data_IF_684398348690
#
_entry.id   IF_684398348690
#
_cell.length_a   1.000
_cell.length_b   1.000
_cell.length_c   1.000
_cell.angle_alpha   90.00
_cell.angle_beta   90.00
_cell.angle_gamma   90.00
#
_symmetry.space_group_name_H-M   'P 1'
#
loop_
_entity.id
_entity.type
_entity.pdbx_description
1 polymer ?
#
# COMPACT_ATOMS: atom_id res chain seq x y z
N UNK A 1 1.29 -18.93 20.85
CA UNK A 1 2.11 -18.70 19.60
C UNK A 1 1.57 -17.86 19.63
N UNK A 2 0.99 -17.04 19.89
CA UNK A 2 0.38 -15.19 19.60
C UNK A 2 1.87 -14.39 18.89
N UNK A 3 2.55 -14.64 20.10
CA UNK A 3 3.53 -13.55 20.50
C UNK A 3 4.88 -14.04 19.11
N UNK A 4 5.11 -15.48 18.52
CA UNK A 4 5.45 -15.91 17.37
C UNK A 4 5.14 -15.17 16.35
N UNK A 5 3.61 -15.27 16.22
CA UNK A 5 2.53 -14.62 14.89
C UNK A 5 3.18 -13.02 14.90
N UNK A 6 2.94 -12.28 15.97
CA UNK A 6 2.80 -10.98 16.03
C UNK A 6 4.50 -10.35 15.50
N UNK A 7 5.56 -10.91 15.97
CA UNK A 7 6.81 -11.10 15.61
C UNK A 7 7.13 -10.99 13.94
N UNK A 8 6.34 -12.53 13.58
CA UNK A 8 6.29 -12.73 12.14
C UNK A 8 5.67 -11.36 11.03
N UNK A 9 4.70 -11.13 11.52
CA UNK A 9 3.98 -9.73 11.38
C UNK A 9 5.09 -8.51 10.89
N UNK A 10 5.48 -8.37 12.24
CA UNK A 10 6.44 -7.71 11.81
C UNK A 10 7.76 -7.11 11.44
N UNK A 11 8.32 -8.82 11.45
CA UNK A 11 9.13 -8.98 10.19
C UNK A 11 8.82 -8.70 9.06
N UNK A 12 7.73 -9.34 8.47
CA UNK A 12 7.55 -8.97 7.01
C UNK A 12 7.61 -7.47 6.91
N UNK A 13 6.40 -6.73 7.79
CA UNK A 13 6.76 -5.13 8.06
C UNK A 13 7.68 -4.74 7.22
N UNK A 14 8.81 -4.81 8.15
CA UNK A 14 10.10 -4.24 8.09
C UNK A 14 11.07 -4.41 6.42
N UNK A 15 10.57 -5.98 6.24
CA UNK A 15 11.10 -6.32 4.84
C UNK A 15 10.00 -5.39 3.79
N UNK A 16 8.66 -5.21 4.36
CA UNK A 16 8.29 -4.30 2.86
C UNK A 16 8.71 -3.24 2.84
N UNK A 17 8.91 -2.24 4.76
CA UNK A 17 9.62 -1.25 4.70
C UNK A 17 11.00 -0.90 3.66
N UNK A 18 12.02 -2.14 3.87
CA UNK A 18 13.06 -2.32 3.29
C UNK A 18 13.04 -1.88 2.07
N UNK A 19 12.17 -2.73 1.38
CA UNK A 19 11.76 -2.86 -0.49
C UNK A 19 11.47 -1.40 -0.64
N UNK A 20 10.57 -0.93 -0.10
CA UNK A 20 9.88 0.20 0.18
C UNK A 20 11.34 1.57 -0.21
N UNK A 21 11.97 1.33 1.01
CA UNK A 21 13.32 2.03 0.64
C UNK A 21 14.47 1.93 -0.19
N UNK A 22 14.69 0.65 -0.62
CA UNK A 22 15.43 0.26 -1.53
C UNK A 22 15.17 0.89 -3.30
N UNK A 23 13.16 0.90 -3.11
CA UNK A 23 12.88 1.71 -4.46
C UNK A 23 12.79 2.92 -4.46
N UNK A 24 12.79 3.57 -3.54
CA UNK A 24 12.80 5.06 -2.78
C UNK A 24 14.16 5.74 -3.02
N UNK A 25 15.14 5.12 -2.32
CA UNK A 25 16.59 5.92 -1.87
C UNK A 25 17.19 5.06 -2.06
N UNK A 26 18.12 5.04 -3.29
CA UNK A 26 19.13 4.01 -3.28
C UNK A 26 20.15 3.87 -2.14
N UNK A 27 20.71 5.29 -1.55
CA UNK A 27 21.22 5.59 -0.40
C UNK A 27 20.56 5.74 0.88
N UNK A 28 19.80 5.29 1.33
CA UNK A 28 19.38 5.51 2.74
C UNK A 28 19.91 4.49 3.80
N UNK A 29 19.55 5.22 4.70
CA UNK A 29 20.07 4.57 5.91
C UNK A 29 19.50 2.46 6.06
N UNK A 30 20.18 1.80 5.29
CA UNK A 30 18.97 0.88 5.25
C UNK A 30 20.03 -0.12 6.06
N UNK A 31 20.91 0.15 7.19
CA UNK A 31 21.53 -0.51 7.93
C UNK A 31 20.66 -0.82 8.83
N UNK A 32 19.97 -0.11 9.64
CA UNK A 32 19.05 -0.06 10.84
C UNK A 32 18.13 -1.23 10.92
N UNK A 33 17.71 -0.81 9.54
CA UNK A 33 16.44 -1.77 8.88
C UNK A 33 16.75 -3.14 9.09
N UNK A 34 17.97 -3.53 8.54
CA UNK A 34 18.65 -4.94 8.21
C UNK A 34 19.27 -5.43 9.75
N UNK A 35 19.50 -4.36 10.35
CA UNK A 35 19.92 -4.92 11.81
C UNK A 35 18.49 -5.16 12.66
N UNK A 36 17.31 -4.80 12.81
CA UNK A 36 16.29 -4.76 13.05
C UNK A 36 15.89 -6.32 12.53
N UNK A 37 16.02 -6.31 11.51
CA UNK A 37 15.39 -7.96 10.62
C UNK A 37 16.22 -8.68 11.00
N UNK A 38 17.48 -8.75 11.31
CA UNK A 38 18.35 -9.89 11.78
C UNK A 38 18.14 -10.34 13.05
N UNK A 39 17.90 -9.54 14.22
CA UNK A 39 17.67 -8.81 15.47
C UNK A 39 16.35 -10.08 15.66
N UNK A 40 15.21 -9.55 14.85
CA UNK A 40 13.90 -11.05 15.04
C UNK A 40 14.18 -11.61 14.33
N UNK A 41 14.54 -11.86 13.42
CA UNK A 41 14.70 -13.47 12.79
C UNK A 41 15.52 -14.27 13.69
N UNK A 42 16.87 -13.70 14.49
CA UNK A 42 17.51 -14.57 15.89
C UNK A 42 16.36 -14.98 16.81
N UNK A 43 15.93 -14.12 17.22
CA UNK A 43 14.68 -14.35 18.29
C UNK A 43 13.44 -15.46 18.09
N UNK A 44 13.50 -15.97 16.90
CA UNK A 44 12.68 -16.61 16.13
C UNK A 44 12.48 -18.33 16.19
N UNK A 45 11.93 -19.27 16.72
CA UNK A 45 12.15 -20.60 16.31
C UNK A 45 13.13 -21.23 15.04
N UNK A 46 14.35 -21.67 15.27
CA UNK A 46 15.25 -22.22 14.29
C UNK A 46 14.00 -22.52 13.07
N UNK A 47 13.04 -23.87 13.17
CA UNK A 47 12.42 -24.01 12.27
C UNK A 47 11.22 -22.89 11.92
N UNK A 48 10.59 -22.07 12.54
CA UNK A 48 10.05 -21.22 12.22
C UNK A 48 10.73 -20.00 10.99
N UNK A 49 11.60 -19.54 11.69
CA UNK A 49 12.87 -19.00 10.92
C UNK A 49 13.15 -19.41 9.64
N UNK A 50 13.76 -20.36 9.24
CA UNK A 50 13.42 -21.37 8.25
C UNK A 50 12.49 -21.36 6.98
N UNK A 51 11.43 -21.44 7.66
CA UNK A 51 9.93 -21.39 7.15
C UNK A 51 9.71 -20.06 6.63
N UNK A 52 9.76 -18.87 7.45
CA UNK A 52 9.40 -18.01 7.37
C UNK A 52 10.70 -17.27 5.53
N UNK A 53 11.73 -17.51 6.36
CA UNK A 53 12.90 -17.52 4.78
C UNK A 53 13.04 -17.63 3.68
N UNK A 54 12.55 -19.01 3.63
CA UNK A 54 11.74 -19.51 2.05
C UNK A 54 10.65 -18.95 1.80
N UNK A 55 9.38 -18.84 2.87
CA UNK A 55 8.52 -18.00 2.00
C UNK A 55 8.63 -16.94 1.54
N UNK A 56 9.33 -16.14 2.45
CA UNK A 56 9.79 -14.29 1.84
C UNK A 56 10.73 -14.55 0.90
N UNK A 57 11.54 -15.54 0.48
CA UNK A 57 12.59 -15.58 -0.80
C UNK A 57 11.65 -15.46 -1.94
N UNK A 58 10.89 -16.22 -1.86
CA UNK A 58 9.53 -16.69 -2.67
C UNK A 58 8.92 -15.53 -3.27
N UNK A 59 8.17 -15.07 -2.60
CA UNK A 59 7.08 -13.98 -2.55
C UNK A 59 7.05 -12.52 -1.72
N UNK A 60 7.93 -12.48 -1.02
CA UNK A 60 8.31 -11.11 -0.35
C UNK A 60 7.09 -10.88 0.36
N UNK A 61 6.22 -11.94 0.37
CA UNK A 61 5.22 -11.73 1.67
C UNK A 61 5.10 -13.19 1.90
N UNK A 62 5.05 -13.57 3.60
CA UNK A 62 5.72 -14.80 4.15
C UNK A 62 4.29 -14.97 4.59
N UNK A 63 3.82 -14.26 5.23
CA UNK A 63 2.59 -13.73 6.49
C UNK A 63 1.23 -13.52 5.67
N UNK A 64 0.34 -13.98 5.75
CA UNK A 64 -1.23 -13.13 5.20
C UNK A 64 -2.17 -13.20 6.10
N UNK A 65 -3.10 -12.34 5.99
CA UNK A 65 -4.26 -12.29 6.52
C UNK A 65 -5.20 -13.73 6.09
N UNK A 66 -5.67 -14.42 7.15
CA UNK A 66 -7.57 -14.86 6.52
C UNK A 66 -8.49 -14.04 7.01
N UNK A 67 -9.75 -13.94 6.28
CA UNK A 67 -10.48 -13.16 5.90
C UNK A 67 -12.02 -13.82 5.39
N UNK A 68 -12.29 -13.64 6.32
CA UNK A 68 -13.93 -14.73 6.24
C UNK A 68 -13.80 -15.87 5.48
N UNK A 69 -12.78 -16.68 6.40
CA UNK A 69 -12.25 -17.95 5.37
C UNK A 69 -11.67 -18.07 4.50
N UNK A 70 -10.98 -16.93 3.93
CA UNK A 70 -10.19 -17.06 2.27
C UNK A 70 -8.96 -16.60 2.47
N UNK A 71 -8.04 -17.24 2.44
CA UNK A 71 -6.79 -16.65 1.86
C UNK A 71 -6.63 -15.42 1.34
N UNK A 72 -6.17 -14.27 1.91
CA UNK A 72 -6.40 -13.14 0.98
C UNK A 72 -5.10 -13.14 -0.25
N UNK A 73 -3.68 -13.96 -0.10
CA UNK A 73 -2.85 -13.82 -1.17
C UNK A 73 -2.92 -14.68 -1.98
N UNK A 74 -4.09 -16.00 -2.19
CA UNK A 74 -4.47 -16.52 -3.24
C UNK A 74 -5.54 -17.13 -3.30
N UNK A 75 -6.74 -16.54 -2.55
CA UNK A 75 -8.35 -16.37 -2.75
C UNK A 75 -8.78 -17.93 -2.44
N UNK A 76 -8.42 -18.40 -2.13
CA UNK A 76 -8.97 -20.20 -1.69
C UNK A 76 -9.97 -20.02 -0.54
N UNK A 77 -10.87 -20.66 -0.78
CA UNK A 77 -11.17 -20.95 0.65
C UNK A 77 -10.80 -21.80 1.02
N UNK A 78 -10.69 -21.27 2.82
CA UNK A 78 -10.21 -22.48 3.75
C UNK A 78 -11.23 -23.11 4.53
N UNK A 79 -10.98 -24.27 4.78
CA UNK A 79 -11.38 -25.33 5.43
C UNK A 79 -11.92 -24.68 6.91
N UNK A 80 -13.27 -24.81 7.23
CA UNK A 80 -13.45 -24.53 8.56
C UNK A 80 -12.41 -24.83 10.01
N UNK A 81 -12.64 -26.21 9.61
CA UNK A 81 -11.23 -27.11 10.80
C UNK A 81 -9.86 -26.38 10.57
N UNK A 82 -9.32 -25.14 9.51
CA UNK A 82 -8.19 -24.26 8.80
C UNK A 82 -8.50 -23.14 9.69
N UNK A 83 -9.84 -22.58 9.49
CA UNK A 83 -10.17 -21.20 10.17
C UNK A 83 -9.89 -21.31 11.64
N UNK A 84 -10.73 -22.39 12.30
CA UNK A 84 -10.96 -22.78 13.97
C UNK A 84 -9.51 -22.66 14.16
N UNK A 85 -8.46 -23.61 13.79
CA UNK A 85 -7.08 -23.76 14.08
C UNK A 85 -6.13 -22.23 14.06
N UNK A 86 -6.66 -21.68 12.88
CA UNK A 86 -5.70 -19.96 13.19
C UNK A 86 -6.55 -19.28 14.05
N UNK A 87 -7.38 -19.29 14.24
CA UNK A 87 -8.53 -18.79 15.40
C UNK A 87 -8.12 -18.77 16.37
N UNK A 88 -7.72 -20.21 17.09
CA UNK A 88 -6.78 -21.00 18.28
C UNK A 88 -5.51 -20.46 18.85
N UNK A 89 -4.85 -19.90 17.79
CA UNK A 89 -3.41 -19.47 17.84
C UNK A 89 -2.35 -20.71 18.72
N UNK A 90 -2.80 -21.88 18.31
CA UNK A 90 -2.04 -22.78 19.35
C UNK A 90 -1.19 -23.00 18.63
N UNK A 91 -0.83 -23.43 16.96
CA UNK A 91 0.51 -23.58 15.87
C UNK A 91 0.37 -23.02 15.01
N UNK A 92 1.20 -22.80 14.35
CA UNK A 92 1.35 -21.92 13.13
C UNK A 92 0.78 -22.57 11.86
N UNK A 93 0.00 -21.74 11.28
CA UNK A 93 -1.23 -22.25 10.09
C UNK A 93 -0.46 -21.87 8.72
N UNK A 94 -0.84 -22.70 7.90
CA UNK A 94 -0.14 -22.51 6.08
C UNK A 94 -1.30 -22.77 5.60
N UNK A 95 -1.31 -21.56 4.69
CA UNK A 95 -2.44 -21.99 3.51
C UNK A 95 -1.89 -23.36 2.77
N UNK A 96 -3.30 -24.29 2.31
CA UNK A 96 -3.26 -25.53 1.60
C UNK A 96 -2.69 -25.29 0.52
N UNK A 97 -2.76 -23.99 -0.41
CA UNK A 97 -2.65 -23.86 -1.79
C UNK A 97 -1.18 -23.48 -1.82
N UNK A 98 -0.97 -21.66 -1.55
CA UNK A 98 0.32 -21.18 -1.29
C UNK A 98 1.26 -21.14 -0.29
N UNK A 99 1.13 -22.19 0.22
CA UNK A 99 1.79 -22.62 1.70
C UNK A 99 1.98 -20.83 2.82
N UNK A 100 1.80 -19.87 2.59
CA UNK A 100 1.95 -18.56 3.30
C UNK A 100 1.70 -19.00 4.74
N UNK A 101 1.91 -18.53 5.84
CA UNK A 101 1.84 -18.36 7.05
C UNK A 101 0.03 -17.87 7.11
N UNK A 102 -0.55 -18.34 7.66
CA UNK A 102 -1.62 -17.86 7.97
C UNK A 102 -2.30 -16.35 9.43
N UNK A 103 -2.44 -15.81 9.73
CA UNK A 103 -3.14 -15.24 10.57
C UNK A 103 -4.97 -14.75 10.92
N UNK A 104 -5.32 -14.88 11.66
CA UNK A 104 -6.82 -13.97 11.83
C UNK A 104 -6.23 -12.60 11.74
N UNK A 105 -7.11 -11.75 10.64
CA UNK A 105 -7.24 -10.32 11.03
C UNK A 105 -8.19 -10.33 11.94
N UNK A 106 -7.81 -9.26 13.01
CA UNK A 106 -9.05 -8.90 14.45
C UNK A 106 -9.07 -8.02 13.70
N UNK A 107 -9.40 -6.70 12.69
CA UNK A 107 -10.12 -5.87 12.24
C UNK A 107 -11.63 -6.40 11.77
N UNK A 108 -12.15 -5.45 11.89
CA UNK A 108 -13.64 -5.57 11.42
C UNK A 108 -13.16 -5.43 9.76
N UNK A 109 -13.40 -6.66 9.29
CA UNK A 109 -13.43 -6.72 7.82
C UNK A 109 -14.31 -6.00 6.83
N UNK A 110 -13.65 -4.59 6.69
CA UNK A 110 -14.16 -3.73 5.56
C UNK A 110 -14.54 -3.83 4.40
N UNK A 111 -15.89 -3.25 4.08
CA UNK A 111 -16.05 -4.02 2.78
C UNK A 111 -16.30 -2.92 2.20
N UNK A 112 -15.64 -3.18 1.04
CA UNK A 112 -15.99 -1.92 -0.15
C UNK A 112 -17.29 -1.94 -0.73
N UNK A 113 -18.08 -1.29 -0.30
CA UNK A 113 -19.34 -1.37 -1.60
C UNK A 113 -19.28 -0.71 -2.28
N UNK A 114 -17.86 -0.60 -3.34
CA UNK A 114 -17.74 -0.40 -4.77
C UNK A 114 -16.86 -1.43 -5.01
N UNK A 115 -17.02 -2.80 -5.69
CA UNK A 115 -15.95 -3.34 -6.36
C UNK A 115 -15.55 -2.73 -7.52
N UNK A 116 -14.07 -2.01 -7.94
CA UNK A 116 -13.66 -1.78 -8.96
C UNK A 116 -14.18 -2.68 -10.26
N UNK A 117 -14.30 -3.90 -10.36
CA UNK A 117 -14.28 -5.19 -11.16
C UNK A 117 -15.94 -5.37 -11.57
N UNK A 118 -16.77 -3.84 -11.36
CA UNK A 118 -18.12 -4.36 -11.60
C UNK A 118 -18.50 -4.23 -12.93
N UNK A 119 -17.81 -4.73 -13.86
CA UNK A 119 -17.96 -4.57 -15.59
C UNK A 119 -17.44 -6.04 -15.87
N UNK A 120 -17.04 -6.95 -15.14
CA UNK A 120 -16.56 -8.94 -15.19
C UNK A 120 -15.23 -8.65 -16.10
N UNK A 121 -14.70 -7.57 -16.78
CA UNK A 121 -13.84 -7.13 -17.56
C UNK A 121 -12.51 -6.73 -16.78
N UNK A 122 -11.44 -7.94 -16.95
CA UNK A 122 -9.81 -7.48 -16.32
C UNK A 122 -9.70 -5.63 -16.53
N UNK A 123 -9.39 -4.88 -16.07
CA UNK A 123 -8.56 -4.03 -16.57
C UNK A 123 -6.95 -3.56 -16.30
N UNK A 124 -6.56 -3.15 -17.29
CA UNK A 124 -4.89 -3.26 -17.34
C UNK A 124 -4.80 -2.11 -16.67
N UNK A 125 -3.13 -2.09 -16.33
CA UNK A 125 -2.50 -1.06 -15.89
C UNK A 125 -2.99 -0.15 -14.91
N UNK A 126 -2.86 1.38 -14.69
CA UNK A 126 -3.06 1.75 -13.51
C UNK A 126 -4.64 1.73 -13.48
N UNK A 127 -5.75 1.42 -14.54
CA UNK A 127 -7.03 1.72 -14.44
C UNK A 127 -7.19 0.05 -13.08
N UNK A 128 -6.24 -0.54 -12.98
CA UNK A 128 -6.78 -1.72 -11.64
C UNK A 128 -6.84 -0.86 -10.41
N UNK A 129 -6.16 -0.02 -10.54
CA UNK A 129 -5.75 0.57 -9.01
C UNK A 129 -6.48 2.05 -8.53
N UNK A 130 -6.93 2.63 -9.66
CA UNK A 130 -8.31 4.06 -9.60
C UNK A 130 -9.32 3.77 -10.38
N UNK A 131 -9.94 4.94 -10.54
CA UNK A 131 -10.51 5.52 -11.24
C UNK A 131 -10.64 6.90 -11.91
N UNK A 132 -11.37 7.89 -12.74
CA UNK A 132 -11.35 8.99 -12.77
C UNK A 132 -12.01 9.64 -11.52
N UNK A 133 -12.79 8.91 -10.80
CA UNK A 133 -13.91 9.75 -9.56
C UNK A 133 -12.92 9.77 -8.53
N UNK A 134 -11.25 9.22 -7.98
CA UNK A 134 -10.50 9.49 -7.69
C UNK A 134 -9.17 10.35 -8.05
N UNK A 135 -9.14 11.57 -9.53
CA UNK A 135 -8.59 12.17 -9.27
C UNK A 135 -9.26 13.52 -9.15
N UNK A 136 -8.67 14.68 -8.20
CA UNK A 136 -8.95 15.85 -7.80
C UNK A 136 -7.71 16.48 -8.36
N UNK A 137 -7.91 16.87 -9.67
CA UNK A 137 -7.33 18.30 -9.99
C UNK A 137 -6.74 19.46 -9.24
N UNK A 138 -7.30 19.78 -8.21
CA UNK A 138 -7.20 20.91 -7.84
C UNK A 138 -7.16 20.62 -6.02
N UNK A 139 -6.25 20.13 -4.84
CA UNK A 139 -6.39 19.81 -3.45
C UNK A 139 -6.87 21.75 -2.63
N UNK A 140 -7.34 21.82 -2.33
CA UNK A 140 -7.21 22.93 -1.41
C UNK A 140 -5.78 22.96 -0.07
N UNK A 141 -5.37 22.38 0.48
CA UNK A 141 -4.49 21.97 1.44
C UNK A 141 -3.44 22.42 1.08
N UNK A 142 -2.91 23.27 2.46
CA UNK A 142 -1.32 24.23 2.52
C UNK A 142 -0.72 23.11 2.84
N UNK A 143 -0.81 22.10 3.75
CA UNK A 143 0.14 21.44 4.26
C UNK A 143 -0.28 19.50 4.05
N UNK A 144 0.42 19.11 4.38
CA UNK A 144 0.72 17.64 4.50
C UNK A 144 -0.71 16.64 5.18
N UNK A 145 -0.87 16.86 6.31
CA UNK A 145 -1.90 16.29 7.02
C UNK A 145 -3.41 16.67 6.10
N UNK A 146 -3.66 17.87 5.79
CA UNK A 146 -4.54 18.39 5.25
C UNK A 146 -4.76 17.67 3.56
N UNK A 147 -3.83 17.56 2.98
CA UNK A 147 -3.37 16.59 1.92
C UNK A 147 -3.96 15.86 1.69
N UNK A 148 -3.59 14.65 2.74
CA UNK A 148 -3.42 13.42 2.98
C UNK A 148 -5.20 13.39 3.75
N UNK A 149 -5.88 14.23 4.50
CA UNK A 149 -7.33 14.67 4.32
C UNK A 149 -8.23 14.28 3.17
N UNK A 150 -8.12 15.25 2.63
CA UNK A 150 -8.45 15.74 1.33
C UNK A 150 -8.77 14.06 0.62
N UNK A 151 -7.44 13.73 0.21
CA UNK A 151 -7.56 12.30 -0.47
C UNK A 151 -8.28 11.55 0.05
N UNK A 152 -7.88 11.10 1.31
CA UNK A 152 -9.08 9.85 2.13
C UNK A 152 -10.45 10.22 1.68
N UNK A 153 -10.63 11.59 2.54
CA UNK A 153 -12.05 12.24 1.86
C UNK A 153 -13.03 11.99 0.36
N UNK A 154 -12.19 11.92 -0.29
CA UNK A 154 -12.35 11.91 -1.71
C UNK A 154 -12.69 10.52 -1.94
N UNK A 155 -11.52 8.84 -1.18
CA UNK A 155 -11.90 8.00 -1.39
C UNK A 155 -13.32 7.27 -0.74
N UNK A 156 -13.47 7.82 0.63
CA UNK A 156 -14.69 8.00 1.77
C UNK A 156 -15.82 8.50 1.06
N UNK A 157 -15.95 9.65 -0.11
CA UNK A 157 -17.05 9.94 -0.66
C UNK A 157 -17.52 9.52 -1.92
N UNK A 158 -16.60 8.67 -2.42
CA UNK A 158 -16.67 7.63 -3.69
C UNK A 158 -16.55 6.28 -3.37
N UNK A 159 -16.89 6.18 -1.78
CA UNK A 159 -17.26 4.67 -1.23
C UNK A 159 -15.97 3.52 -1.81
N UNK A 160 -14.50 4.07 -1.69
CA UNK A 160 -13.80 3.17 -1.91
C UNK A 160 -12.72 3.02 -0.29
N UNK A 161 -13.19 3.95 0.53
CA UNK A 161 -13.07 3.25 2.05
C UNK A 161 -14.47 3.79 2.68
N UNK A 162 -14.34 2.76 3.80
CA UNK A 162 -15.78 3.47 4.93
C UNK A 162 -15.26 3.97 5.90
N UNK A 163 -14.24 3.59 6.33
CA UNK A 163 -13.62 4.94 7.56
C UNK A 163 -12.27 5.33 7.71
N UNK A 164 -12.63 6.45 7.34
CA UNK A 164 -11.53 7.62 7.12
C UNK A 164 -11.12 8.07 8.06
N UNK A 165 -11.67 8.46 9.21
CA UNK A 165 -10.64 8.79 10.11
C UNK A 165 -9.89 7.62 10.97
N UNK A 166 -9.85 6.37 11.13
CA UNK A 166 -9.44 5.22 11.42
C UNK A 166 -7.98 5.28 10.21
N UNK A 167 -8.34 5.41 9.15
CA UNK A 167 -7.17 5.52 7.90
C UNK A 167 -6.44 6.75 7.65
N UNK A 168 -7.13 8.17 8.04
CA UNK A 168 -6.45 9.03 8.60
C UNK A 168 -5.39 8.53 9.71
N UNK A 169 -5.56 8.68 10.45
CA UNK A 169 -4.89 8.51 12.06
C UNK A 169 -3.74 7.78 11.44
N UNK A 170 -4.00 6.67 10.74
CA UNK A 170 -3.27 5.88 10.52
C UNK A 170 -1.99 6.33 9.35
N UNK A 171 -2.13 6.91 8.35
CA UNK A 171 -1.90 7.72 7.32
C UNK A 171 -0.71 8.58 8.06
N UNK A 172 -1.37 9.65 9.19
CA UNK A 172 -0.31 10.72 9.69
C UNK A 172 0.25 10.21 10.68
N UNK A 173 0.37 8.73 11.46
CA UNK A 173 1.62 7.98 12.16
C UNK A 173 2.48 7.46 11.16
N UNK A 174 2.30 6.82 10.17
CA UNK A 174 3.30 6.32 9.34
C UNK A 174 4.20 7.75 8.58
N UNK A 175 3.28 8.36 7.90
CA UNK A 175 4.01 9.64 7.58
C UNK A 175 4.81 10.56 8.17
N UNK A 176 4.74 10.59 9.99
CA UNK A 176 5.39 10.95 10.79
C UNK A 176 6.46 10.55 11.22
N UNK A 177 6.43 9.39 10.82
CA UNK A 177 7.86 8.44 10.60
C UNK A 177 9.34 9.00 9.99
N UNK A 178 8.64 9.04 8.61
CA UNK A 178 9.46 9.54 7.81
C UNK A 178 8.96 10.02 6.79
N UNK A 179 8.87 11.21 6.23
CA UNK A 179 8.89 11.69 4.57
C UNK A 179 8.33 10.82 3.72
N UNK A 180 6.78 10.53 3.11
CA UNK A 180 6.80 10.10 1.76
C UNK A 180 7.27 11.19 0.63
N UNK A 181 8.03 12.37 0.54
CA UNK A 181 8.03 13.30 -0.35
C UNK A 181 9.41 13.01 -0.95
N UNK A 182 9.18 12.83 -2.41
CA UNK A 182 10.50 12.37 -2.79
C UNK A 182 10.47 13.51 -4.00
N UNK A 183 11.72 13.52 -4.78
CA UNK A 183 11.98 14.40 -6.15
C UNK A 183 10.46 14.47 -7.02
N UNK A 184 11.00 15.71 -7.78
CA UNK A 184 10.49 16.03 -8.83
C UNK A 184 8.54 16.51 -8.10
N UNK A 185 8.29 17.07 -6.94
CA UNK A 185 7.68 17.30 -6.18
C UNK A 185 6.22 16.46 -6.13
N UNK A 186 6.68 14.95 -6.01
CA UNK A 186 6.18 13.81 -5.89
C UNK A 186 5.69 13.04 -4.45
N UNK A 187 4.77 13.24 -3.99
CA UNK A 187 4.28 12.57 -2.37
C UNK A 187 3.22 11.11 -2.77
N UNK A 188 3.81 10.12 -2.01
CA UNK A 188 3.32 8.72 -1.91
C UNK A 188 2.42 8.35 -0.31
N UNK A 189 1.83 8.89 0.22
CA UNK A 189 1.54 8.89 1.69
C UNK A 189 0.93 7.56 1.40
N UNK A 190 0.81 6.48 2.00
CA UNK A 190 0.06 5.56 2.24
C UNK A 190 0.01 4.92 3.34
N UNK A 191 -1.22 3.61 3.32
CA UNK A 191 -1.40 3.04 4.84
C UNK A 191 -1.38 1.06 4.40
N UNK A 192 -0.15 0.38 4.69
CA UNK A 192 -0.85 -1.34 4.73
C UNK A 192 -1.80 -1.68 6.04
N UNK A 193 -2.02 -2.77 5.11
CA UNK A 193 -3.36 -3.72 6.08
C UNK A 193 -4.79 -3.62 6.17
N UNK A 194 -4.89 -2.26 5.32
CA UNK A 194 -6.36 -2.39 5.25
C UNK A 194 -7.28 -3.12 4.57
N UNK A 195 -7.64 -4.13 4.99
CA UNK A 195 -8.20 -5.12 4.47
C UNK A 195 -9.62 -5.21 3.78
N UNK A 196 -9.96 -3.59 3.33
CA UNK A 196 -10.95 -3.41 2.32
C UNK A 196 -10.70 -3.53 1.07
N UNK A 197 -10.93 -4.59 0.24
CA UNK A 197 -10.74 -4.82 -1.38
C UNK A 197 -9.40 -4.84 -1.99
N UNK A 198 -8.94 -4.34 -2.92
CA UNK A 198 -7.67 -4.16 -3.85
C UNK A 198 -7.25 -3.05 -3.15
N UNK A 199 -5.85 -3.06 -3.97
CA UNK A 199 -4.81 -2.33 -3.88
C UNK A 199 -5.40 -0.68 -4.15
N UNK A 200 -5.30 0.26 -3.85
CA UNK A 200 -6.30 1.19 -4.40
C UNK A 200 -5.91 3.12 -4.21
N UNK A 201 -5.70 3.53 -5.62
CA UNK A 201 -5.10 5.21 -5.05
C UNK A 201 -6.22 6.09 -5.18
N UNK A 202 -5.78 7.50 -4.52
CA UNK A 202 -5.99 8.61 -5.16
C UNK A 202 -5.20 9.50 -5.54
N UNK A 203 -5.20 10.69 -6.26
CA UNK A 203 -4.64 11.41 -6.71
C UNK A 203 -5.06 13.00 -6.60
N UNK A 204 -3.84 13.61 -5.86
CA UNK A 204 -4.28 14.94 -6.11
C UNK A 204 -3.11 16.15 -6.57
N UNK A 205 -3.75 17.15 -7.11
CA UNK A 205 -2.93 18.15 -7.58
C UNK A 205 -2.95 19.72 -6.64
N UNK A 206 -1.66 19.90 -6.68
CA UNK A 206 -1.54 21.73 -6.56
C UNK A 206 -0.18 21.68 -7.26
N UNK A 207 -0.94 23.02 -7.93
CA UNK A 207 -0.56 23.94 -9.05
C UNK A 207 1.05 24.78 -8.57
N UNK A 208 0.66 25.03 -7.97
CA UNK A 208 1.80 26.07 -6.93
C UNK A 208 2.47 25.46 -6.09
N UNK A 209 2.25 24.38 -5.71
CA UNK A 209 2.77 23.38 -4.49
C UNK A 209 3.08 23.72 -3.43
N UNK A 210 3.42 22.89 -2.32
CA UNK A 210 3.00 23.33 -0.59
C UNK A 210 4.10 22.25 -0.50
N UNK A 211 4.74 22.58 1.01
CA UNK A 211 5.95 21.99 1.76
C UNK A 211 5.11 20.73 2.38
N UNK A 212 4.95 19.51 1.70
CA UNK A 212 4.92 18.46 2.34
C UNK A 212 5.78 17.74 3.45
N UNK A 213 6.93 17.64 3.05
CA UNK A 213 8.06 17.76 4.58
C UNK A 213 8.35 19.06 4.45
N UNK A 214 8.05 19.60 5.98
CA UNK A 214 8.34 21.06 6.22
C UNK A 214 9.80 20.85 6.65
N UNK A 215 10.95 19.96 6.66
CA UNK A 215 12.23 20.28 6.49
C UNK A 215 12.82 20.08 5.13
N UNK A 216 12.43 19.50 3.81
CA UNK A 216 12.83 19.26 2.96
C UNK A 216 12.62 21.06 2.13
N UNK A 217 13.38 21.15 1.31
CA UNK A 217 13.58 22.41 0.72
C UNK A 217 12.98 22.48 -1.11
N UNK A 218 12.09 21.57 -0.83
CA UNK A 218 11.26 21.20 -2.42
C UNK A 218 9.76 20.99 -2.19
N UNK A 219 9.27 21.89 -2.98
CA UNK A 219 7.72 21.91 -3.22
C UNK A 219 6.86 20.53 -3.32
N UNK A 220 6.01 20.09 -3.08
CA UNK A 220 5.22 19.13 -3.37
C UNK A 220 4.15 19.52 -4.15
N UNK A 221 3.60 18.72 -5.34
CA UNK A 221 2.64 19.18 -6.55
C UNK A 221 1.95 18.11 -6.75
N UNK A 222 2.55 16.83 -6.45
CA UNK A 222 1.57 15.72 -6.88
C UNK A 222 1.64 14.44 -5.81
N UNK A 223 0.27 14.20 -5.26
CA UNK A 223 0.50 13.84 -4.10
C UNK A 223 -0.36 12.24 -4.37
N UNK A 224 -0.08 11.21 -4.39
CA UNK A 224 -0.90 9.69 -4.01
C UNK A 224 -1.31 9.30 -3.10
N UNK A 225 -2.52 9.25 -2.58
CA UNK A 225 -3.01 8.46 -1.42
C UNK A 225 -3.06 7.04 -1.83
N UNK A 226 -2.35 6.04 -1.26
CA UNK A 226 -2.18 4.49 -1.74
C UNK A 226 -2.75 3.61 -0.24
N UNK A 227 -3.92 3.34 -0.33
CA UNK A 227 -4.39 1.81 0.60
C UNK A 227 -4.35 0.92 0.07
N UNK A 228 -3.12 0.19 1.18
CA UNK A 228 -2.40 -1.31 0.52
C UNK A 228 -2.99 -2.16 1.19
N UNK A 229 -3.84 -3.36 1.06
CA UNK A 229 -4.28 -4.75 1.45
C UNK A 229 -2.91 -5.51 1.67
N UNK A 230 -2.77 -6.05 2.68
CA UNK A 230 -1.47 -7.14 3.02
C UNK A 230 -1.48 -7.90 2.06
N UNK A 231 -2.34 -8.32 1.41
CA UNK A 231 -1.84 -9.28 0.07
C UNK A 231 -1.68 -9.12 -1.30
N UNK A 232 -1.61 -7.59 -1.26
CA UNK A 232 -0.86 -6.79 -2.40
C UNK A 232 0.42 -5.80 -2.14
N UNK A 233 0.74 -6.11 -1.03
CA UNK A 233 2.17 -4.81 -0.74
C UNK A 233 3.48 -5.30 -1.90
N UNK A 234 3.12 -6.34 -2.86
CA UNK A 234 4.01 -6.44 -3.75
C UNK A 234 4.04 -5.66 -4.92
N UNK A 235 2.31 -5.92 -5.11
CA UNK A 235 1.61 -5.20 -6.54
C UNK A 235 1.93 -3.47 -5.92
N UNK A 236 1.84 -3.45 -4.44
CA UNK A 236 2.02 -1.52 -4.46
C UNK A 236 3.48 -1.07 -4.85
N UNK A 237 4.80 -2.29 -4.51
CA UNK A 237 5.53 -1.77 -5.21
C UNK A 237 5.92 -1.77 -6.32
N UNK A 238 5.13 -2.78 -7.19
CA UNK A 238 5.44 -2.27 -8.55
C UNK A 238 4.21 -1.15 -9.15
N UNK A 239 3.24 -0.81 -8.45
CA UNK A 239 2.82 0.53 -8.99
C UNK A 239 3.30 1.88 -8.98
N UNK A 240 4.53 1.97 -7.33
CA UNK A 240 4.59 2.95 -6.70
C UNK A 240 6.08 3.19 -7.99
N UNK A 241 6.54 2.36 -8.26
CA UNK A 241 8.15 2.57 -9.11
C UNK A 241 7.49 2.61 -10.38
N UNK A 242 6.61 2.33 -11.20
CA UNK A 242 5.50 2.51 -12.21
C UNK A 242 5.12 4.08 -12.13
N UNK A 243 4.82 4.62 -11.15
CA UNK A 243 4.35 6.06 -11.03
C UNK A 243 4.99 7.43 -11.22
N UNK A 244 6.39 6.26 -10.18
CA UNK A 244 7.32 7.38 -9.98
C UNK A 244 8.49 7.13 -11.62
N UNK A 245 8.54 6.32 -12.39
CA UNK A 245 9.22 6.32 -13.43
C UNK A 245 8.37 7.02 -14.53
N UNK A 246 6.70 6.88 -14.74
CA UNK A 246 5.99 7.84 -15.57
C UNK A 246 6.29 9.22 -15.42
N UNK A 247 6.41 9.68 -13.72
CA UNK A 247 6.33 10.87 -13.64
C UNK A 247 8.07 11.56 -13.11
N UNK A 248 8.60 10.76 -14.11
CA UNK A 248 10.23 11.12 -14.01
C UNK A 248 10.88 12.80 -15.12
N UNK A 249 10.12 12.45 -15.83
CA UNK A 249 10.37 13.64 -17.18
C UNK A 249 9.31 14.70 -16.68
N UNK A 250 10.14 16.11 -16.50
CA UNK A 250 8.97 17.18 -16.73
C UNK A 250 7.85 17.62 -17.36
N UNK A 251 8.24 16.65 -18.70
CA UNK A 251 6.83 17.27 -19.14
C UNK A 251 5.60 16.49 -19.18
N UNK A 252 6.11 15.19 -18.51
CA UNK A 252 4.45 14.43 -17.80
C UNK A 252 4.17 14.78 -16.73
N UNK A 253 4.84 15.20 -15.98
CA UNK A 253 4.62 16.28 -15.06
C UNK A 253 4.18 17.26 -14.80
N UNK A 254 3.90 18.26 -16.08
CA UNK A 254 3.45 19.26 -16.19
C UNK A 254 1.92 18.85 -17.28
N UNK A 255 1.90 17.78 -17.71
CA UNK A 255 0.72 17.31 -18.83
C UNK A 255 -0.08 16.93 -17.74
N UNK A 256 0.12 16.80 -16.29
CA UNK A 256 -0.84 16.23 -15.78
C UNK A 256 -1.14 17.56 -15.05
N UNK A 257 -0.29 18.17 -14.30
CA UNK A 257 -0.63 19.63 -13.64
C UNK A 257 -1.38 20.32 -14.45
N UNK A 258 -1.64 20.10 -15.77
CA UNK A 258 -2.45 21.26 -16.60
C UNK A 258 -3.97 20.53 -16.31
N UNK A 259 -3.78 19.74 -16.11
CA UNK A 259 -5.36 18.82 -16.45
C UNK A 259 -6.33 20.05 -14.89
N UNK A 260 -7.62 20.15 -15.70
CA UNK A 260 -8.67 21.14 -14.84
C UNK A 260 -10.03 19.96 -14.54
N UNK A 261 -10.16 18.70 -15.30
CA UNK A 261 -11.58 18.21 -15.02
C UNK A 261 -10.50 16.76 -14.69
N UNK A 262 -11.41 15.74 -13.77
CA UNK A 262 -10.95 14.40 -13.32
C UNK A 262 -10.79 13.58 -14.51
N UNK A 263 -11.62 13.74 -15.51
CA UNK A 263 -11.57 12.72 -16.62
C UNK A 263 -10.59 12.96 -17.60
N UNK A 264 -9.88 14.36 -17.68
CA UNK A 264 -8.42 14.48 -18.40
C UNK A 264 -7.67 14.34 -17.77
N UNK A 265 -7.45 14.53 -16.19
CA UNK A 265 -6.53 13.83 -15.30
C UNK A 265 -6.15 12.19 -15.39
N UNK A 266 -7.40 11.62 -15.47
CA UNK A 266 -7.36 10.51 -15.68
C UNK A 266 -6.88 9.82 -17.24
N UNK A 267 -7.58 10.43 -17.62
CA UNK A 267 -7.00 10.23 -19.13
C UNK A 267 -5.31 10.49 -19.76
N UNK A 268 -4.57 11.61 -18.65
CA UNK A 268 -3.57 11.89 -18.83
C UNK A 268 -2.77 10.85 -17.74
N UNK A 269 -3.03 10.52 -16.58
CA UNK A 269 -2.65 9.11 -16.08
C UNK A 269 -2.38 7.81 -16.85
N UNK A 270 -3.79 7.47 -17.30
CA UNK A 270 -3.60 6.43 -18.03
C UNK A 270 -2.23 6.22 -19.36
N UNK A 271 -2.63 7.42 -20.05
CA UNK A 271 -1.33 7.52 -21.36
C UNK A 271 0.23 7.63 -20.25
N UNK A 272 0.44 8.06 -19.35
CA UNK A 272 1.63 8.30 -19.26
C UNK A 272 2.08 7.09 -18.35
N UNK A 273 1.33 6.06 -18.00
CA UNK A 273 1.39 4.87 -17.07
C UNK A 273 1.67 3.86 -18.09
N UNK A 274 0.77 3.66 -18.92
CA UNK A 274 0.99 2.69 -20.12
C UNK A 274 1.90 1.59 -20.35
N UNK A 275 3.29 2.25 -20.07
CA UNK A 275 4.66 1.49 -20.61
C UNK A 275 4.86 0.88 -19.12
N UNK A 276 4.92 1.84 -17.69
CA UNK A 276 5.39 1.47 -16.61
C UNK A 276 4.57 0.78 -15.86
N UNK A 277 3.53 0.64 -15.68
CA UNK A 277 2.00 -0.09 -15.09
C UNK A 277 1.81 -1.32 -15.80
N UNK A 278 1.80 -2.68 -15.57
CA UNK A 278 1.01 -4.00 -16.32
C UNK A 278 -0.43 -3.65 -16.09
#
# INVERSE_FOLDING_TARGET
MDRILKQLIQLQELHFTLLEQRTLVPKGHLVDLENAIKALMKDLPQGIATLYQGLQKRNNAAVVPETRGTCTACGISLPTSLTAAILSKQRIQQCPNCLRILYHFEGAPRQLKRDLDQTGKPRAGVARFSSAELMLPRIEAGNRDDAISELIQLMALKEFVENPEDLLAAALRREAIVSTALDHGLAFPHVRGIESGGLTFSLGLKKRGFKFDPYAGRLTRIVFFIVVPSATSVFYLQVLSGLIEALREDSARKKLLACETPEQMWTALKGLTQKTIP
#
